data_IF_636478828379
#
_entry.id   IF_636478828379
#
_cell.length_a   1.000
_cell.length_b   1.000
_cell.length_c   1.000
_cell.angle_alpha   90.00
_cell.angle_beta   90.00
_cell.angle_gamma   90.00
#
_symmetry.space_group_name_H-M   'P 1'
#
loop_
_entity.id
_entity.type
_entity.pdbx_description
1 polymer ?
#
# COMPACT_ATOMS: atom_id res chain seq x y z
N UNK A 1 31.50 -0.05 -12.78
CA UNK A 1 30.01 0.44 -13.80
C UNK A 1 28.59 0.05 -12.66
N UNK A 2 28.29 0.77 -12.63
CA UNK A 2 26.94 0.09 -11.91
C UNK A 2 26.09 -0.34 -13.12
N UNK A 3 26.01 -1.86 -12.14
CA UNK A 3 24.66 -2.85 -13.64
C UNK A 3 23.13 -1.76 -12.90
N UNK A 4 22.66 -1.75 -14.35
CA UNK A 4 21.45 -1.18 -13.75
C UNK A 4 20.37 -2.27 -13.17
N UNK A 5 19.80 -1.63 -12.11
CA UNK A 5 18.89 -2.80 -11.09
C UNK A 5 18.12 -3.42 -11.84
N UNK A 6 17.51 -4.48 -12.20
CA UNK A 6 16.36 -5.62 -13.13
C UNK A 6 15.21 -4.23 -12.83
N UNK A 7 14.31 -4.06 -13.92
CA UNK A 7 13.43 -3.56 -13.82
C UNK A 7 11.73 -4.23 -13.18
N UNK A 8 11.11 -3.85 -12.12
CA UNK A 8 10.02 -4.76 -11.74
C UNK A 8 9.02 -5.02 -12.73
N UNK A 9 8.03 -6.11 -12.94
CA UNK A 9 7.00 -6.08 -13.49
C UNK A 9 6.22 -5.38 -12.76
N UNK A 10 5.31 -4.17 -13.13
CA UNK A 10 3.84 -3.55 -12.62
C UNK A 10 2.79 -4.10 -12.99
N UNK A 11 1.78 -4.68 -12.23
CA UNK A 11 0.76 -4.81 -12.83
C UNK A 11 -0.59 -4.11 -11.98
N UNK A 12 -1.53 -3.23 -12.24
CA UNK A 12 -2.21 -2.81 -11.82
C UNK A 12 -3.14 -3.47 -11.93
N UNK A 13 -4.11 -3.17 -10.85
CA UNK A 13 -5.34 -3.94 -10.25
C UNK A 13 -6.59 -3.17 -10.28
N UNK A 14 -6.35 -2.14 -10.51
CA UNK A 14 -7.53 -1.10 -10.14
C UNK A 14 -8.78 -1.51 -11.59
N UNK A 15 -8.29 -1.79 -12.47
CA UNK A 15 -9.22 -2.65 -13.52
C UNK A 15 -10.07 -3.99 -13.14
N UNK A 16 -9.75 -4.38 -11.93
CA UNK A 16 -10.42 -5.97 -11.60
C UNK A 16 -11.41 -5.52 -10.91
N UNK A 17 -12.95 -6.10 -11.08
CA UNK A 17 -13.94 -5.93 -10.63
C UNK A 17 -13.89 -7.00 -9.26
N UNK A 18 -14.91 -7.71 -8.70
CA UNK A 18 -14.96 -8.46 -7.90
C UNK A 18 -13.77 -9.15 -7.17
N UNK A 19 -13.58 -9.04 -6.19
CA UNK A 19 -12.59 -10.09 -5.57
C UNK A 19 -13.29 -11.51 -5.45
N UNK A 20 -12.43 -11.91 -5.70
CA UNK A 20 -12.93 -13.65 -5.56
C UNK A 20 -11.86 -14.56 -6.24
N UNK A 21 -12.28 -15.88 -5.75
CA UNK A 21 -10.82 -16.96 -5.64
C UNK A 21 -10.26 -16.99 -6.82
N UNK A 22 -10.53 -16.73 -8.44
CA UNK A 22 -10.17 -16.89 -9.41
C UNK A 22 -9.06 -15.82 -9.53
N UNK A 23 -9.24 -14.64 -9.39
CA UNK A 23 -8.28 -13.62 -9.25
C UNK A 23 -6.89 -13.95 -8.17
N UNK A 24 -7.44 -14.39 -7.07
CA UNK A 24 -5.87 -15.20 -6.29
C UNK A 24 -5.05 -15.74 -7.02
N UNK A 25 -5.76 -16.98 -7.37
CA UNK A 25 -5.25 -18.02 -8.43
C UNK A 25 -4.47 -17.63 -9.49
N UNK A 26 -5.68 -16.39 -9.92
CA UNK A 26 -4.11 -15.50 -11.43
C UNK A 26 -2.94 -15.17 -10.58
N UNK A 27 -3.03 -14.31 -9.42
CA UNK A 27 -2.22 -13.26 -9.01
C UNK A 27 -0.88 -14.05 -8.57
N UNK A 28 -1.36 -15.32 -7.62
CA UNK A 28 -0.75 -16.82 -7.64
C UNK A 28 0.06 -17.51 -8.38
N UNK A 29 -0.20 -18.04 -9.62
CA UNK A 29 0.49 -18.07 -10.93
C UNK A 29 1.54 -17.11 -11.27
N UNK A 30 0.77 -15.96 -11.51
CA UNK A 30 2.07 -14.34 -11.98
C UNK A 30 2.79 -14.41 -11.45
N UNK A 31 2.76 -13.99 -9.66
CA UNK A 31 4.01 -14.10 -8.80
C UNK A 31 4.81 -15.67 -9.16
N UNK A 32 4.71 -16.63 -8.93
CA UNK A 32 5.22 -17.72 -9.63
C UNK A 32 6.11 -17.97 -10.78
N UNK A 33 5.60 -17.30 -12.01
CA UNK A 33 6.07 -17.00 -13.16
C UNK A 33 6.63 -16.10 -13.00
N UNK A 34 6.87 -14.94 -12.69
CA UNK A 34 7.70 -13.67 -12.29
C UNK A 34 9.02 -14.09 -11.87
N UNK A 35 8.69 -15.13 -10.15
CA UNK A 35 9.89 -15.68 -9.64
C UNK A 35 10.96 -16.85 -10.55
N UNK A 36 10.07 -17.44 -11.26
CA UNK A 36 10.92 -18.52 -12.05
C UNK A 36 11.66 -17.90 -13.18
N UNK A 37 11.52 -16.65 -13.01
CA UNK A 37 12.18 -15.59 -14.34
C UNK A 37 13.15 -14.84 -13.50
N UNK A 38 13.24 -14.71 -12.15
CA UNK A 38 14.11 -13.94 -11.74
C UNK A 38 13.49 -12.79 -11.97
N UNK A 39 12.41 -12.17 -11.74
CA UNK A 39 11.99 -10.87 -12.07
C UNK A 39 10.86 -10.71 -10.64
N UNK A 40 10.85 -9.60 -10.38
CA UNK A 40 10.17 -8.66 -9.31
C UNK A 40 8.84 -8.51 -9.95
N UNK A 41 8.08 -9.04 -9.57
CA UNK A 41 6.48 -8.24 -9.57
C UNK A 41 5.77 -7.46 -8.58
N UNK A 42 5.48 -6.13 -8.61
CA UNK A 42 4.60 -5.49 -8.24
C UNK A 42 3.37 -5.12 -8.40
N UNK A 43 2.38 -5.49 -7.41
CA UNK A 43 1.04 -5.38 -7.58
C UNK A 43 0.79 -3.83 -6.75
N UNK A 44 -0.17 -2.72 -7.67
CA UNK A 44 -0.52 -1.85 -7.13
C UNK A 44 -1.89 -1.54 -7.18
N UNK A 45 -2.66 -0.43 -6.29
CA UNK A 45 -4.22 -0.20 -6.82
C UNK A 45 -4.75 -1.49 -6.58
N UNK A 46 -4.47 -2.38 -5.72
CA UNK A 46 -5.46 -3.47 -5.08
C UNK A 46 -6.69 -2.65 -4.34
N UNK A 47 -8.06 -3.33 -4.91
CA UNK A 47 -9.13 -2.84 -3.90
C UNK A 47 -9.04 -2.87 -2.26
N UNK A 48 -9.52 -2.15 -1.61
CA UNK A 48 -9.78 -3.24 -0.31
C UNK A 48 -10.15 -5.10 -0.22
N UNK A 49 -11.36 -4.85 -0.48
CA UNK A 49 -12.16 -6.06 -0.54
C UNK A 49 -11.22 -7.04 -1.51
N UNK A 50 -10.03 -7.03 -2.08
CA UNK A 50 -9.08 -7.76 -3.11
C UNK A 50 -7.59 -8.21 -1.63
N UNK A 51 -7.16 -7.39 -0.91
CA UNK A 51 -6.36 -7.21 -0.08
C UNK A 51 -7.23 -7.74 1.39
N UNK A 52 -8.65 -7.56 1.21
CA UNK A 52 -9.11 -8.25 2.70
C UNK A 52 -9.38 -9.94 2.39
N UNK A 53 -9.67 -9.96 1.43
CA UNK A 53 -9.94 -11.55 0.86
C UNK A 53 -8.17 -11.98 0.76
N UNK A 54 -7.18 -11.34 0.47
CA UNK A 54 -5.31 -11.75 0.24
C UNK A 54 -5.02 -11.92 1.53
N UNK A 55 -5.47 -11.76 2.81
CA UNK A 55 -5.34 -11.36 4.24
C UNK A 55 -6.10 -12.79 4.62
N UNK A 56 -7.12 -12.94 4.58
CA UNK A 56 -8.42 -13.89 4.86
C UNK A 56 -7.53 -15.57 4.29
N UNK A 57 -7.09 -15.33 2.90
CA UNK A 57 -6.59 -16.55 2.52
C UNK A 57 -4.89 -16.97 3.07
N UNK A 58 -4.30 -15.92 3.82
CA UNK A 58 -3.16 -16.05 4.39
C UNK A 58 -2.32 -15.63 3.30
N UNK A 59 -2.51 -14.79 1.96
CA UNK A 59 -1.30 -15.05 0.71
C UNK A 59 -0.44 -13.58 0.92
N UNK A 60 -1.45 -12.61 2.00
CA UNK A 60 0.01 -11.45 1.86
C UNK A 60 1.00 -11.19 2.32
N UNK A 61 1.82 -12.57 2.34
CA UNK A 61 3.66 -12.42 2.53
C UNK A 61 3.72 -13.38 1.09
N UNK A 62 3.08 -13.65 0.36
CA UNK A 62 3.62 -14.35 -0.95
C UNK A 62 3.11 -13.14 -2.43
N UNK A 63 1.87 -12.53 -2.07
CA UNK A 63 1.43 -11.25 -3.45
C UNK A 63 2.47 -10.20 -2.64
N UNK A 64 2.89 -10.02 -1.55
CA UNK A 64 3.17 -8.74 -1.20
C UNK A 64 2.37 -7.26 -1.56
N UNK A 65 1.32 -6.73 -1.74
CA UNK A 65 1.28 -6.15 -1.93
C UNK A 65 1.83 -4.72 -1.84
N UNK A 66 2.10 -3.87 -2.23
CA UNK A 66 2.42 -2.79 -2.41
C UNK A 66 1.46 -1.82 -1.85
N UNK A 67 1.72 -1.47 0.11
CA UNK A 67 0.56 0.10 0.78
C UNK A 67 0.36 0.91 -0.65
N UNK A 68 -0.96 1.05 -1.18
CA UNK A 68 -1.28 1.77 -2.00
C UNK A 68 -1.37 3.04 -0.83
N UNK A 69 0.07 4.04 -1.23
CA UNK A 69 0.39 5.66 -0.62
C UNK A 69 -0.66 6.65 -0.52
N UNK A 70 -2.01 6.09 0.07
CA UNK A 70 -2.96 7.10 0.40
C UNK A 70 -2.77 8.11 1.04
N UNK A 71 -2.82 9.15 0.14
CA UNK A 71 -2.19 10.63 0.78
C UNK A 71 -2.84 10.51 2.13
N UNK A 72 -2.03 10.70 3.16
CA UNK A 72 -2.56 11.10 4.12
C UNK A 72 -2.76 12.64 3.76
N UNK A 73 -4.40 13.35 4.10
CA UNK A 73 -4.79 14.31 3.94
C UNK A 73 -4.34 14.83 5.45
N UNK A 74 -3.21 15.30 5.32
CA UNK A 74 -2.71 16.20 6.71
C UNK A 74 -4.00 17.00 7.03
N UNK A 75 -4.43 16.69 7.91
CA UNK A 75 -4.91 17.34 8.93
C UNK A 75 -4.26 18.62 9.43
N UNK A 76 -4.54 19.69 9.18
CA UNK A 76 -4.35 21.08 9.46
C UNK A 76 -3.58 20.92 10.61
N UNK A 77 -2.47 21.03 11.23
CA UNK A 77 -2.25 21.60 12.74
C UNK A 77 -2.92 22.58 12.96
N UNK A 78 -4.21 22.31 13.85
CA UNK A 78 -4.97 23.60 14.66
C UNK A 78 -4.42 24.31 15.77
N UNK A 79 -3.42 25.35 15.42
CA UNK A 79 -2.73 26.21 15.93
C UNK A 79 -2.92 26.33 17.83
N UNK A 80 -1.80 26.25 18.29
CA UNK A 80 -1.78 26.30 19.54
C UNK A 80 -1.97 27.59 19.72
N UNK A 81 -2.76 27.74 20.66
CA UNK A 81 -3.48 29.47 21.41
C UNK A 81 -2.71 29.38 22.12
N UNK A 82 -2.06 30.48 22.16
CA UNK A 82 -0.90 31.47 23.32
C UNK A 82 -1.55 31.61 24.84
N UNK A 83 -0.54 31.10 25.82
CA UNK A 83 -0.32 31.91 26.63
C UNK A 83 -0.99 32.85 27.29
N UNK A 84 -2.15 33.21 28.25
CA UNK A 84 -2.65 34.31 28.52
C UNK A 84 -1.75 34.64 29.59
N UNK A 85 -0.67 35.79 29.74
CA UNK A 85 -0.11 36.05 30.44
C UNK A 85 -0.87 36.96 32.13
N UNK A 86 -1.52 36.21 33.20
CA UNK A 86 -1.83 36.74 34.54
C UNK A 86 -1.17 37.35 35.17
N UNK A 87 -1.29 39.39 34.65
CA UNK A 87 -0.69 39.97 35.18
C UNK A 87 -1.17 40.01 36.76
N UNK A 88 -0.04 40.09 37.48
CA UNK A 88 0.01 40.43 38.87
C UNK A 88 -0.12 41.50 39.48
N UNK A 89 -1.17 41.84 39.98
CA UNK A 89 -1.83 42.90 40.54
C UNK A 89 -1.19 43.39 42.07
N UNK A 90 -0.26 44.26 42.07
CA UNK A 90 0.32 44.68 43.42
C UNK A 90 -0.82 45.94 44.11
N UNK A 91 -1.27 44.97 45.38
CA UNK A 91 -1.30 46.17 46.48
C UNK A 91 -1.19 45.08 48.03
#
# INVERSE_FOLDING_TARGET
MATPAPRPIVCDLSALGDADAEIIDLLGRLRLAARRQDRTLRLLHASPALRDLIAFVGLDSVLRLEPGREAEERKDPGGVEKEGQLDDPAV
#
